data_IF_125453027844
#
_entry.id   IF_125453027844
#
_cell.length_a   1.000
_cell.length_b   1.000
_cell.length_c   1.000
_cell.angle_alpha   90.00
_cell.angle_beta   90.00
_cell.angle_gamma   90.00
#
_symmetry.space_group_name_H-M   'P 1'
#
loop_
_entity.id
_entity.type
_entity.pdbx_description
1 polymer ?
#
# COMPACT_ATOMS: atom_id res chain seq x y z
N UNK A 1 -10.14 6.94 15.57
CA UNK A 1 -8.69 5.87 14.95
C UNK A 1 -7.93 6.48 14.63
N UNK A 2 -6.85 6.52 14.53
CA UNK A 2 -5.84 7.19 13.80
C UNK A 2 -5.48 6.19 12.63
N UNK A 3 -5.29 6.64 11.59
CA UNK A 3 -4.96 5.99 10.52
C UNK A 3 -3.86 5.62 9.78
N UNK A 4 -2.81 5.14 9.03
CA UNK A 4 -2.06 5.29 8.19
C UNK A 4 -2.09 5.41 7.01
N UNK A 5 -1.50 6.23 6.13
CA UNK A 5 -1.20 6.53 5.28
C UNK A 5 -0.54 5.85 4.78
N UNK A 6 -0.73 4.99 3.19
CA UNK A 6 -0.40 4.16 2.74
C UNK A 6 -0.02 4.46 0.99
N UNK A 7 0.82 3.73 0.61
CA UNK A 7 0.87 4.41 -1.80
C UNK A 7 1.58 2.85 -1.87
N UNK A 8 0.84 2.49 -2.99
CA UNK A 8 0.89 1.27 -3.86
C UNK A 8 1.60 1.16 -4.78
N UNK A 9 2.61 0.58 -4.92
CA UNK A 9 3.52 0.73 -6.14
C UNK A 9 3.88 -0.71 -7.00
N UNK A 10 3.96 -0.10 -8.37
CA UNK A 10 4.25 -1.51 -9.41
C UNK A 10 5.41 -2.02 -9.30
N UNK A 11 5.72 -2.95 -10.20
CA UNK A 11 7.09 -3.16 -10.30
C UNK A 11 7.75 -2.59 -10.57
N UNK A 12 7.95 -1.16 -11.55
CA UNK A 12 8.96 -0.45 -11.79
C UNK A 12 9.04 1.11 -10.60
N UNK A 13 8.39 0.96 -9.64
CA UNK A 13 8.60 1.58 -8.55
C UNK A 13 7.19 3.01 -8.71
N UNK A 14 6.63 2.47 -9.54
CA UNK A 14 4.96 3.75 -10.00
C UNK A 14 4.71 3.78 -8.79
N UNK A 15 3.92 4.78 -8.46
CA UNK A 15 2.87 4.81 -7.18
C UNK A 15 1.56 4.45 -8.38
N UNK A 16 0.67 3.63 -8.06
CA UNK A 16 -0.38 3.78 -9.07
C UNK A 16 -1.75 3.80 -8.28
N UNK A 17 -1.43 4.03 -6.24
CA UNK A 17 -2.72 4.14 -5.71
C UNK A 17 -2.08 4.70 -4.33
N UNK A 18 -2.94 5.44 -3.53
CA UNK A 18 -2.81 5.59 -2.36
C UNK A 18 -4.03 5.51 -1.60
N UNK A 19 -3.89 5.29 -0.01
CA UNK A 19 -4.89 5.07 0.84
C UNK A 19 -4.77 5.35 2.21
N UNK A 20 -5.70 5.46 3.12
CA UNK A 20 -5.68 5.31 4.35
C UNK A 20 -6.32 3.81 4.94
N UNK A 21 -5.40 2.98 5.92
CA UNK A 21 -6.02 2.15 6.16
C UNK A 21 -5.60 1.95 7.90
N UNK A 22 -6.22 1.07 8.53
CA UNK A 22 -5.75 1.30 9.98
C UNK A 22 -4.64 0.31 10.50
N UNK A 23 -4.28 -0.69 9.32
CA UNK A 23 -2.79 -1.29 9.62
C UNK A 23 -2.42 -1.99 8.21
N UNK A 24 -1.47 -2.68 8.47
CA UNK A 24 -0.86 -3.24 6.83
C UNK A 24 -1.37 -4.43 6.36
N UNK A 25 -2.36 -5.25 7.70
CA UNK A 25 -2.99 -6.32 6.99
C UNK A 25 -4.55 -5.87 6.43
N UNK A 26 -5.21 -4.62 6.72
CA UNK A 26 -6.15 -3.77 5.75
C UNK A 26 -5.46 -2.91 4.75
N UNK A 27 -4.21 -2.87 4.65
CA UNK A 27 -3.85 -1.81 3.39
C UNK A 27 -3.73 -3.22 2.29
N UNK A 28 -2.59 -4.42 2.87
CA UNK A 28 -2.66 -5.57 1.93
C UNK A 28 -3.40 -5.95 1.09
N UNK A 29 -4.78 -6.77 2.15
CA UNK A 29 -5.80 -6.79 1.66
C UNK A 29 -6.34 -6.21 0.70
N UNK A 30 -6.87 -4.85 0.94
CA UNK A 30 -7.23 -4.28 -0.17
C UNK A 30 -6.44 -4.19 -1.72
N UNK A 31 -5.15 -4.37 -1.42
CA UNK A 31 -4.60 -4.11 -2.62
C UNK A 31 -4.72 -5.66 -3.73
N UNK A 32 -4.96 -6.50 -2.76
CA UNK A 32 -5.20 -7.60 -3.70
C UNK A 32 -6.96 -8.19 -3.77
N UNK A 33 -7.67 -6.94 -3.48
CA UNK A 33 -9.05 -7.50 -3.67
C UNK A 33 -9.19 -6.56 -5.15
N UNK A 34 -10.30 -7.42 -5.74
CA UNK A 34 -10.81 -7.72 -6.75
C UNK A 34 -11.08 -5.98 -7.56
N UNK A 35 -11.82 -5.68 -6.39
CA UNK A 35 -12.31 -4.46 -6.28
C UNK A 35 -11.23 -2.97 -5.67
N UNK A 36 -10.12 -3.46 -5.84
CA UNK A 36 -9.13 -2.87 -5.03
C UNK A 36 -8.26 -1.98 -6.16
N UNK A 37 -7.14 -1.47 -6.33
CA UNK A 37 -6.43 -0.93 -7.46
C UNK A 37 -6.56 -1.49 -8.89
N UNK A 38 -6.70 -0.79 -9.41
CA UNK A 38 -7.22 -0.90 -11.04
C UNK A 38 -5.90 -1.46 -11.92
N UNK A 39 -4.59 -1.50 -11.48
CA UNK A 39 -2.93 -1.93 -11.45
C UNK A 39 -2.69 -3.01 -10.60
N UNK A 40 -1.80 -3.44 -11.16
CA UNK A 40 -0.74 -4.52 -10.46
C UNK A 40 -0.31 -3.63 -9.21
N UNK A 41 -0.30 -4.56 -8.05
CA UNK A 41 0.34 -3.69 -7.16
C UNK A 41 1.27 -4.61 -6.69
N UNK A 42 2.69 -4.22 -6.76
CA UNK A 42 4.03 -5.42 -6.37
C UNK A 42 4.62 -5.28 -4.90
N UNK A 43 4.57 -3.62 -4.45
CA UNK A 43 4.92 -3.28 -2.97
C UNK A 43 3.53 -2.52 -2.50
N UNK A 44 3.88 -2.60 -1.30
CA UNK A 44 2.90 -1.58 -0.32
C UNK A 44 4.15 -0.85 0.76
N UNK A 45 4.07 0.33 0.52
CA UNK A 45 4.85 1.31 1.74
C UNK A 45 3.67 2.16 2.36
N UNK A 46 4.75 2.63 3.65
CA UNK A 46 3.44 3.31 4.44
C UNK A 46 4.56 4.62 5.23
N UNK A 47 3.62 5.64 5.33
CA UNK A 47 4.26 7.09 5.59
C UNK A 47 4.68 6.95 7.27
N UNK A 48 5.80 6.66 7.75
CA UNK A 48 6.03 6.58 8.81
C UNK A 48 6.26 7.48 9.57
N UNK A 49 5.91 7.72 11.09
CA UNK A 49 5.89 8.93 12.24
C UNK A 49 6.72 9.96 11.92
N UNK A 50 7.80 10.15 11.31
CA UNK A 50 9.02 10.71 10.90
C UNK A 50 8.68 11.93 9.57
N UNK A 51 7.96 11.18 8.90
CA UNK A 51 7.04 11.28 7.28
C UNK A 51 8.25 10.87 6.42
N UNK A 52 8.75 10.07 6.67
CA UNK A 52 9.44 8.94 5.14
C UNK A 52 8.58 7.56 5.23
N UNK A 53 8.32 7.08 4.07
CA UNK A 53 7.84 6.27 3.64
C UNK A 53 8.71 4.75 3.64
N UNK A 54 8.34 3.71 4.50
CA UNK A 54 9.02 2.88 5.03
C UNK A 54 7.85 1.82 4.15
N UNK A 55 8.62 0.31 3.73
CA UNK A 55 8.29 -0.79 3.43
C UNK A 55 7.11 -1.58 4.37
N UNK A 56 6.31 -1.96 3.54
CA UNK A 56 5.35 -2.50 4.51
C UNK A 56 4.87 -3.87 4.03
N UNK A 57 4.92 -4.11 2.81
CA UNK A 57 5.28 -5.59 2.20
C UNK A 57 5.22 -5.77 0.91
N UNK A 58 5.27 -6.41 0.29
CA UNK A 58 5.54 -7.37 -1.07
C UNK A 58 4.05 -8.41 -1.18
N UNK A 59 3.89 -7.98 -2.55
CA UNK A 59 2.91 -8.85 -3.11
C UNK A 59 3.21 -9.60 -4.45
N UNK A 60 3.16 -11.24 -4.13
CA UNK A 60 3.17 -11.88 -4.74
C UNK A 60 2.41 -12.32 -5.82
N UNK A 61 2.12 -11.96 -7.29
CA UNK A 61 0.88 -12.95 -8.14
C UNK A 61 1.52 -13.93 -8.75
#
# INVERSE_FOLDING_TARGET
MPVTRYRFLDGMGDIVAEGDFADHTEALAWAMADDGPEEEVQRVEYHGPQGDWRWAGALHG
#
